data_IF_567154055535
#
_entry.id   IF_567154055535
#
_cell.length_a   1.000
_cell.length_b   1.000
_cell.length_c   1.000
_cell.angle_alpha   90.00
_cell.angle_beta   90.00
_cell.angle_gamma   90.00
#
_symmetry.space_group_name_H-M   'P 1'
#
loop_
_entity.id
_entity.type
_entity.pdbx_description
1 polymer ?
#
# COMPACT_ATOMS: atom_id res chain seq x y z
N UNK A 1 54.30 -26.94 -23.18
CA UNK A 1 54.59 -26.01 -24.19
C UNK A 1 54.99 -26.35 -25.80
N UNK A 2 53.56 -26.84 -26.28
CA UNK A 2 53.77 -27.10 -27.53
C UNK A 2 54.11 -26.33 -28.75
N UNK A 3 55.19 -27.10 -29.91
CA UNK A 3 55.87 -26.45 -30.20
C UNK A 3 55.35 -26.75 -32.18
N UNK A 4 55.67 -25.58 -33.00
CA UNK A 4 54.87 -25.18 -33.95
C UNK A 4 55.03 -26.70 -34.85
N UNK A 5 56.41 -27.29 -34.57
CA UNK A 5 56.32 -29.19 -35.16
C UNK A 5 55.18 -30.27 -34.47
N UNK A 6 54.97 -29.59 -33.10
CA UNK A 6 54.08 -31.07 -32.84
C UNK A 6 52.62 -30.66 -33.33
N UNK A 7 52.08 -29.58 -33.48
CA UNK A 7 51.06 -29.37 -34.32
C UNK A 7 50.78 -29.95 -35.75
N UNK A 8 52.16 -30.09 -36.31
CA UNK A 8 51.96 -30.52 -37.53
C UNK A 8 52.00 -32.14 -38.16
N UNK A 9 52.56 -32.77 -37.00
CA UNK A 9 53.10 -34.29 -36.57
C UNK A 9 52.71 -34.83 -35.97
N UNK A 10 52.17 -34.16 -34.79
CA UNK A 10 51.18 -34.77 -33.52
C UNK A 10 50.29 -34.54 -33.51
N UNK A 11 49.22 -36.20 -33.43
CA UNK A 11 47.71 -36.18 -33.60
C UNK A 11 46.96 -35.43 -32.28
N UNK A 12 47.50 -35.70 -31.06
CA UNK A 12 47.37 -35.21 -29.93
C UNK A 12 47.38 -34.02 -29.40
N UNK A 13 48.50 -33.30 -29.85
CA UNK A 13 48.69 -32.03 -30.28
C UNK A 13 47.42 -30.90 -30.98
N UNK A 14 47.17 -31.55 -32.19
CA UNK A 14 46.49 -30.86 -32.84
C UNK A 14 45.05 -31.13 -32.59
N UNK A 15 44.69 -32.23 -32.06
CA UNK A 15 43.18 -32.43 -31.48
C UNK A 15 43.15 -31.40 -30.40
N UNK A 16 44.08 -31.26 -29.37
CA UNK A 16 44.09 -30.27 -27.81
C UNK A 16 43.90 -29.00 -28.13
N UNK A 17 44.29 -28.83 -29.65
CA UNK A 17 44.80 -27.04 -30.07
C UNK A 17 43.55 -26.54 -30.49
N UNK A 18 43.17 -27.59 -31.33
CA UNK A 18 41.43 -27.96 -32.06
C UNK A 18 40.68 -27.54 -30.92
N UNK A 19 40.45 -28.41 -30.37
CA UNK A 19 39.48 -28.40 -29.43
C UNK A 19 39.22 -26.67 -28.75
N UNK A 20 40.57 -26.78 -28.08
CA UNK A 20 41.07 -24.73 -27.19
C UNK A 20 40.22 -24.21 -28.20
N UNK A 21 40.49 -23.90 -29.52
CA UNK A 21 40.01 -23.57 -30.17
C UNK A 21 38.54 -23.04 -30.94
N UNK A 22 37.95 -24.67 -30.89
CA UNK A 22 36.33 -24.59 -30.97
C UNK A 22 35.92 -23.95 -29.63
N UNK A 23 36.06 -24.50 -28.30
CA UNK A 23 35.54 -23.94 -27.00
C UNK A 23 35.93 -22.17 -27.06
N UNK A 24 36.64 -21.76 -27.61
CA UNK A 24 37.27 -20.49 -27.43
C UNK A 24 35.92 -19.62 -28.15
N UNK A 25 36.13 -20.29 -29.36
CA UNK A 25 34.96 -19.58 -30.06
C UNK A 25 33.43 -19.86 -30.15
N UNK A 26 33.35 -21.19 -29.64
CA UNK A 26 31.63 -21.31 -29.34
C UNK A 26 31.43 -20.93 -27.89
N UNK A 27 32.10 -20.29 -27.23
CA UNK A 27 31.59 -19.68 -25.62
C UNK A 27 30.99 -18.44 -25.84
N UNK A 28 31.67 -17.66 -26.44
CA UNK A 28 31.33 -16.39 -26.67
C UNK A 28 30.10 -15.81 -27.83
N UNK A 29 30.19 -16.98 -28.72
CA UNK A 29 28.77 -17.13 -29.96
C UNK A 29 27.89 -17.52 -29.37
N UNK A 30 27.62 -18.84 -28.33
CA UNK A 30 26.86 -19.63 -27.64
C UNK A 30 26.15 -18.10 -26.51
N UNK A 31 27.38 -17.08 -25.96
CA UNK A 31 26.64 -16.73 -24.72
C UNK A 31 26.38 -15.29 -25.48
N UNK A 32 27.14 -14.91 -26.34
CA UNK A 32 25.96 -13.33 -27.18
C UNK A 32 24.83 -13.84 -27.84
N UNK A 33 24.51 -15.13 -28.53
CA UNK A 33 23.19 -15.72 -29.17
C UNK A 33 22.25 -15.81 -27.76
N UNK A 34 22.53 -16.32 -26.89
CA UNK A 34 21.91 -16.77 -25.74
C UNK A 34 21.05 -15.15 -24.30
N UNK A 35 22.31 -14.02 -24.48
CA UNK A 35 22.36 -12.98 -24.07
C UNK A 35 21.42 -12.09 -24.62
N UNK A 36 21.31 -12.16 -26.19
CA UNK A 36 20.58 -11.70 -26.91
C UNK A 36 19.38 -12.25 -27.56
N UNK A 37 18.67 -12.96 -26.74
CA UNK A 37 17.36 -13.71 -26.83
C UNK A 37 17.32 -13.83 -25.31
N UNK A 38 18.10 -13.70 -23.96
CA UNK A 38 17.35 -12.47 -22.77
C UNK A 38 16.62 -11.55 -22.76
N UNK A 39 15.39 -11.64 -22.14
CA UNK A 39 14.85 -10.59 -21.99
C UNK A 39 15.12 -9.59 -20.97
N UNK A 40 15.60 -8.45 -21.56
CA UNK A 40 16.64 -7.47 -20.73
C UNK A 40 15.58 -6.38 -19.37
N UNK A 41 13.76 -6.93 -20.08
CA UNK A 41 13.19 -5.76 -19.46
C UNK A 41 12.53 -6.49 -18.00
N UNK A 42 13.39 -6.63 -17.27
CA UNK A 42 12.78 -7.41 -15.55
C UNK A 42 11.61 -6.67 -15.21
N UNK A 43 11.02 -5.54 -15.34
CA UNK A 43 9.88 -4.44 -15.04
C UNK A 43 8.39 -5.31 -15.96
N UNK A 44 8.52 -5.71 -17.33
CA UNK A 44 7.52 -6.85 -17.21
C UNK A 44 7.33 -8.31 -17.32
N UNK A 45 8.24 -8.78 -16.63
CA UNK A 45 8.56 -10.52 -16.15
C UNK A 45 8.10 -10.60 -15.18
N UNK A 46 7.16 -11.50 -15.09
CA UNK A 46 6.75 -12.08 -13.73
C UNK A 46 7.85 -12.90 -12.83
N UNK A 47 8.00 -12.44 -11.53
CA UNK A 47 8.80 -12.48 -10.52
C UNK A 47 8.39 -12.66 -9.21
N UNK A 48 9.75 -12.86 -8.50
CA UNK A 48 9.73 -12.55 -6.91
C UNK A 48 10.39 -11.43 -6.47
N UNK A 49 8.88 -10.91 -6.03
CA UNK A 49 9.28 -9.23 -5.66
C UNK A 49 9.54 -8.94 -4.03
N UNK A 50 9.76 -8.65 -3.35
CA UNK A 50 9.91 -8.04 -1.76
C UNK A 50 9.64 -6.67 -2.54
N UNK A 51 8.29 -5.90 -1.59
CA UNK A 51 7.97 -4.84 -1.47
C UNK A 51 8.18 -4.53 0.04
N UNK A 52 8.22 -3.64 0.16
CA UNK A 52 8.72 -2.91 1.68
C UNK A 52 8.22 -1.52 1.31
N UNK A 53 7.79 -1.06 2.23
CA UNK A 53 7.83 0.91 2.56
C UNK A 53 6.65 0.93 3.80
N UNK A 54 7.08 2.24 4.40
CA UNK A 54 6.73 2.65 5.75
C UNK A 54 5.40 3.56 5.70
N UNK A 55 4.26 3.41 6.01
CA UNK A 55 3.19 4.10 5.99
C UNK A 55 3.17 5.38 7.58
N UNK A 56 2.79 6.46 7.05
CA UNK A 56 2.72 7.32 7.60
C UNK A 56 1.63 8.35 7.83
N UNK A 57 1.18 8.62 9.02
CA UNK A 57 -0.02 9.71 8.80
C UNK A 57 0.27 11.05 9.02
N UNK A 58 -0.59 11.64 8.09
CA UNK A 58 -0.35 13.09 8.22
C UNK A 58 -2.07 13.83 8.47
N UNK A 59 -1.61 14.39 10.07
CA UNK A 59 -2.57 14.83 10.28
C UNK A 59 -3.80 15.73 9.09
N UNK A 60 -5.29 15.85 8.74
CA UNK A 60 -5.45 16.74 7.80
C UNK A 60 -5.98 18.02 9.07
N UNK A 61 -6.70 17.60 10.01
CA UNK A 61 -7.40 18.06 10.91
C UNK A 61 -7.78 17.58 12.25
N UNK A 62 -8.15 18.58 13.52
CA UNK A 62 -8.46 17.67 14.61
C UNK A 62 -9.26 18.63 15.57
N UNK A 63 -10.19 18.24 16.00
CA UNK A 63 -11.11 19.20 16.86
C UNK A 63 -12.16 18.94 17.74
N UNK A 64 -13.14 19.07 18.58
CA UNK A 64 -13.91 18.89 19.27
C UNK A 64 -15.44 19.92 19.39
N UNK A 65 -16.14 19.50 19.26
CA UNK A 65 -17.42 19.80 19.50
C UNK A 65 -18.84 19.50 20.40
N UNK A 66 -19.17 20.42 20.92
CA UNK A 66 -20.63 19.95 22.08
C UNK A 66 -21.68 20.09 21.07
N UNK A 67 -22.57 19.01 20.74
CA UNK A 67 -23.62 19.10 20.11
C UNK A 67 -24.82 19.32 20.74
N UNK A 68 -25.99 19.80 21.25
CA UNK A 68 -27.34 20.01 22.08
C UNK A 68 -28.48 19.33 20.71
N UNK A 69 -29.19 18.80 21.95
CA UNK A 69 -29.95 17.87 21.63
C UNK A 69 -31.19 18.25 20.48
N UNK A 70 -31.34 17.49 19.39
CA UNK A 70 -31.80 17.86 17.96
C UNK A 70 -31.13 18.88 17.12
N UNK A 71 -29.78 18.66 17.44
CA UNK A 71 -28.86 19.73 16.95
C UNK A 71 -28.28 18.74 15.54
N UNK A 72 -27.53 18.86 14.40
CA UNK A 72 -26.79 17.83 13.56
C UNK A 72 -26.04 19.24 13.60
N UNK A 73 -24.40 18.51 13.46
CA UNK A 73 -23.46 18.69 13.27
C UNK A 73 -22.65 18.11 12.12
N UNK A 74 -22.34 18.92 10.78
CA UNK A 74 -21.61 18.20 9.72
C UNK A 74 -20.10 19.11 9.28
N UNK A 75 -19.17 18.13 8.76
CA UNK A 75 -18.33 19.10 9.32
C UNK A 75 -17.27 17.83 7.48
N UNK A 76 -16.84 18.93 6.72
CA UNK A 76 -16.16 18.39 5.48
C UNK A 76 -14.42 18.71 5.61
N UNK A 77 -13.59 17.62 5.18
CA UNK A 77 -12.72 18.04 5.28
C UNK A 77 -12.00 18.00 3.65
N UNK A 78 -11.10 18.32 3.32
CA UNK A 78 -10.38 18.21 1.68
C UNK A 78 -9.06 18.08 2.58
N UNK A 79 -7.96 17.02 1.48
CA UNK A 79 -6.75 17.24 1.03
C UNK A 79 -5.90 18.43 0.88
N UNK A 80 -6.25 19.43 -0.32
CA UNK A 80 -5.43 20.64 -0.12
C UNK A 80 -5.20 21.29 1.19
N UNK A 81 -5.48 21.26 2.26
CA UNK A 81 -5.27 21.55 3.36
C UNK A 81 -3.69 21.08 4.51
N UNK A 82 -3.30 19.96 3.44
CA UNK A 82 -1.95 19.43 3.77
C UNK A 82 -0.77 19.95 2.91
N UNK A 83 -0.20 20.85 3.25
CA UNK A 83 1.43 20.98 2.88
C UNK A 83 2.08 20.33 2.13
N UNK A 84 2.64 20.41 0.94
CA UNK A 84 3.34 19.14 0.10
C UNK A 84 2.49 18.04 -0.06
N UNK A 85 1.53 18.03 -0.07
CA UNK A 85 0.70 16.94 -0.34
C UNK A 85 1.10 16.21 -2.12
N UNK A 86 1.46 16.82 -2.56
CA UNK A 86 2.37 16.54 -4.26
C UNK A 86 3.48 16.01 -3.71
N UNK A 87 3.88 15.79 -3.04
CA UNK A 87 5.40 15.05 -2.76
C UNK A 87 4.94 13.90 -1.91
N UNK A 88 3.84 13.75 -1.21
CA UNK A 88 3.65 12.43 -0.68
C UNK A 88 2.85 11.60 -1.60
N UNK A 89 3.06 10.43 -1.79
CA UNK A 89 1.85 8.91 -2.08
C UNK A 89 1.12 8.85 -1.00
N UNK A 90 -0.01 9.96 -1.05
CA UNK A 90 -1.36 9.67 -0.45
C UNK A 90 -1.83 8.23 -0.99
N UNK A 91 -1.94 7.23 -0.09
CA UNK A 91 -2.49 6.22 -0.30
C UNK A 91 -3.97 5.65 0.67
N UNK A 92 -4.34 6.43 1.23
CA UNK A 92 -5.71 6.08 2.08
C UNK A 92 -6.10 7.64 2.83
N UNK A 93 -7.34 7.98 3.31
CA UNK A 93 -7.71 8.86 4.56
C UNK A 93 -8.04 8.09 5.85
N UNK A 94 -8.14 8.24 6.93
CA UNK A 94 -8.92 7.98 8.14
C UNK A 94 -8.94 9.09 8.83
N UNK A 95 -10.54 8.82 9.69
CA UNK A 95 -11.16 9.73 10.29
C UNK A 95 -11.42 9.04 11.55
N UNK A 96 -11.01 9.55 12.07
CA UNK A 96 -10.87 8.84 13.65
C UNK A 96 -12.14 9.65 14.57
N UNK A 97 -13.02 9.08 15.33
CA UNK A 97 -14.00 9.77 16.15
C UNK A 97 -14.19 9.09 17.21
N UNK A 98 -14.05 9.97 18.47
CA UNK A 98 -14.59 9.69 19.64
C UNK A 98 -15.72 10.38 20.45
N UNK A 99 -17.07 10.01 21.19
CA UNK A 99 -17.70 10.84 21.40
C UNK A 99 -18.10 10.36 22.66
N UNK A 100 -18.07 11.20 23.67
CA UNK A 100 -18.90 11.30 25.24
C UNK A 100 -19.94 11.56 25.35
N UNK A 101 -20.58 11.18 26.38
CA UNK A 101 -21.86 12.26 26.84
C UNK A 101 -22.13 13.05 28.12
N UNK A 102 -22.41 14.02 27.79
CA UNK A 102 -22.22 15.26 29.31
C UNK A 102 -24.17 15.43 29.36
N UNK A 103 -25.04 15.30 28.96
CA UNK A 103 -26.50 15.13 28.98
C UNK A 103 -26.97 14.85 30.92
N UNK A 104 -27.31 16.12 31.48
CA UNK A 104 -27.97 16.09 32.52
C UNK A 104 -29.40 16.21 32.83
N UNK A 105 -30.01 15.16 33.64
CA UNK A 105 -31.64 15.11 34.01
C UNK A 105 -31.53 16.21 34.71
N UNK A 106 -32.28 17.24 34.25
CA UNK A 106 -32.10 18.73 35.21
C UNK A 106 -33.49 19.72 34.74
N UNK A 107 -35.11 19.00 35.37
CA UNK A 107 -36.02 19.76 35.37
C UNK A 107 -37.19 18.74 35.62
N UNK A 108 -37.89 19.99 36.18
CA UNK A 108 -39.75 19.10 36.60
C UNK A 108 -40.60 18.56 35.67
N UNK A 109 -39.86 18.22 34.44
CA UNK A 109 -40.41 17.16 33.45
C UNK A 109 -39.50 15.97 33.47
N UNK A 110 -38.45 16.14 33.80
CA UNK A 110 -37.31 15.30 33.87
C UNK A 110 -37.64 14.09 35.06
N UNK A 111 -38.44 13.91 35.69
CA UNK A 111 -38.88 13.01 36.43
C UNK A 111 -39.92 12.00 35.95
N UNK A 112 -39.84 11.80 34.90
CA UNK A 112 -41.15 11.06 34.19
C UNK A 112 -39.98 10.21 33.63
N UNK A 113 -40.41 8.28 33.79
CA UNK A 113 -39.68 7.54 33.48
C UNK A 113 -39.37 7.77 31.45
N UNK A 114 -37.83 7.81 31.49
CA UNK A 114 -37.29 8.14 30.05
C UNK A 114 -37.19 9.25 30.04
N UNK A 115 -37.13 10.69 30.82
CA UNK A 115 -37.04 12.03 30.22
C UNK A 115 -36.51 12.70 30.59
N UNK A 116 -35.39 11.58 31.04
CA UNK A 116 -33.63 12.19 31.24
C UNK A 116 -32.83 11.58 30.82
N UNK A 117 -32.36 10.24 30.18
CA UNK A 117 -31.78 8.94 29.53
C UNK A 117 -31.24 9.59 28.97
N UNK A 118 -29.76 9.73 29.20
CA UNK A 118 -28.68 9.79 27.92
C UNK A 118 -28.90 9.03 26.68
N UNK A 119 -29.24 9.77 25.66
CA UNK A 119 -29.64 8.96 24.68
C UNK A 119 -28.54 8.61 23.81
N UNK A 120 -28.40 7.63 22.91
CA UNK A 120 -28.15 7.17 22.16
C UNK A 120 -27.89 8.03 20.90
N UNK A 121 -26.65 8.54 20.54
CA UNK A 121 -26.41 9.49 19.25
C UNK A 121 -25.91 8.23 18.00
N UNK A 122 -26.23 8.41 16.93
CA UNK A 122 -25.24 7.98 15.49
C UNK A 122 -24.48 8.78 15.17
N UNK A 123 -23.40 8.44 15.09
CA UNK A 123 -21.88 9.09 14.44
C UNK A 123 -22.20 8.69 13.33
N UNK A 124 -21.91 9.10 11.99
CA UNK A 124 -21.59 8.42 10.92
C UNK A 124 -20.36 9.21 10.22
N UNK A 125 -19.52 8.69 10.41
CA UNK A 125 -18.53 8.90 8.95
C UNK A 125 -18.23 8.59 7.57
N UNK A 126 -18.07 9.67 6.80
CA UNK A 126 -17.72 8.87 5.57
C UNK A 126 -16.59 9.20 5.01
N UNK A 127 -15.90 8.37 4.31
CA UNK A 127 -14.11 8.86 3.63
C UNK A 127 -14.62 8.55 1.93
N UNK A 128 -14.25 9.70 1.24
CA UNK A 128 -14.16 9.03 -0.29
C UNK A 128 -13.30 9.73 -0.76
N UNK A 129 -12.53 8.77 -1.88
CA UNK A 129 -11.29 9.33 -2.71
C UNK A 129 -12.07 8.22 -4.06
N UNK A 130 -12.42 9.26 -5.14
CA UNK A 130 -12.59 8.44 -6.48
C UNK A 130 -14.02 7.30 -6.31
N UNK A 131 -13.39 6.11 -6.63
CA UNK A 131 -14.33 4.86 -6.35
C UNK A 131 -13.86 4.26 -5.33
N UNK A 132 -13.32 4.47 -4.17
CA UNK A 132 -12.76 4.00 -2.85
C UNK A 132 -13.90 4.99 -1.98
N UNK A 133 -14.72 4.14 -1.00
CA UNK A 133 -15.86 4.94 -0.53
C UNK A 133 -15.69 4.20 0.69
N UNK A 134 -15.58 4.76 2.02
CA UNK A 134 -16.05 4.14 3.29
C UNK A 134 -17.23 5.03 4.26
N UNK A 135 -18.11 4.30 4.63
CA UNK A 135 -18.89 4.78 5.69
C UNK A 135 -18.85 3.80 7.03
N UNK A 136 -18.86 4.60 8.10
CA UNK A 136 -19.58 3.82 8.72
C UNK A 136 -20.59 4.34 10.41
N UNK A 137 -20.74 3.83 10.97
CA UNK A 137 -21.93 4.48 12.17
C UNK A 137 -20.85 3.88 13.50
N UNK A 138 -21.06 4.44 13.79
CA UNK A 138 -20.71 4.71 15.72
C UNK A 138 -21.88 4.93 16.61
N UNK A 139 -21.95 4.46 17.87
CA UNK A 139 -22.63 5.29 18.45
C UNK A 139 -21.85 5.35 20.19
N UNK A 140 -22.55 6.33 20.97
CA UNK A 140 -21.87 6.52 22.39
C UNK A 140 -22.73 5.59 23.56
N UNK A 141 -23.74 4.92 23.15
CA UNK A 141 -24.81 4.58 23.65
C UNK A 141 -25.06 5.07 25.37
N UNK A 142 -25.32 6.21 25.07
CA UNK A 142 -25.46 7.19 26.34
C UNK A 142 -24.47 7.38 27.06
N UNK A 143 -22.91 6.93 26.74
CA UNK A 143 -22.14 7.17 27.17
C UNK A 143 -20.52 7.76 26.62
N UNK A 144 -19.57 6.86 26.71
CA UNK A 144 -18.80 6.90 25.77
C UNK A 144 -18.22 5.72 24.50
N UNK A 145 -17.88 6.22 23.68
CA UNK A 145 -17.65 5.30 22.20
C UNK A 145 -16.27 6.19 21.38
N UNK A 146 -16.05 5.55 20.28
CA UNK A 146 -15.02 5.56 19.56
C UNK A 146 -15.51 4.91 17.93
N UNK A 147 -15.21 5.48 17.24
CA UNK A 147 -14.88 4.13 15.69
C UNK A 147 -14.10 5.34 15.01
N UNK A 148 -13.41 4.29 13.61
CA UNK A 148 -12.99 4.91 13.02
C UNK A 148 -13.62 4.81 11.48
N UNK A 149 -13.42 5.26 10.25
CA UNK A 149 -13.57 5.23 8.87
C UNK A 149 -12.23 5.45 8.08
N UNK A 150 -12.04 4.44 7.37
CA UNK A 150 -11.02 4.89 6.27
C UNK A 150 -11.55 4.22 4.95
N UNK A 151 -10.80 5.22 4.00
CA UNK A 151 -11.21 4.27 2.91
C UNK A 151 -9.35 4.52 2.09
N UNK A 152 -9.30 3.34 1.61
CA UNK A 152 -7.49 2.80 1.32
C UNK A 152 -7.52 2.70 0.09
N UNK A 153 -6.74 3.33 -0.95
CA UNK A 153 -6.50 2.68 -2.56
C UNK A 153 -5.06 2.26 -2.48
N UNK A 154 -4.61 1.23 -1.91
CA UNK A 154 -3.31 0.75 -1.89
C UNK A 154 -3.97 -1.03 -1.41
N UNK A 155 -3.16 -1.76 -1.94
CA UNK A 155 -3.36 -3.21 -1.40
C UNK A 155 -2.83 -3.47 -0.34
N UNK A 156 -3.05 -3.21 0.74
CA UNK A 156 -2.49 -3.80 1.87
C UNK A 156 -1.68 -5.23 2.38
N UNK A 157 -2.11 -5.93 1.34
CA UNK A 157 -1.23 -7.32 1.29
C UNK A 157 -0.15 -7.32 0.92
N UNK A 158 -0.05 -6.26 -0.16
CA UNK A 158 1.39 -6.26 -0.54
C UNK A 158 2.30 -5.73 0.33
N UNK A 159 2.29 -4.64 1.11
CA UNK A 159 3.11 -4.16 2.07
C UNK A 159 3.84 -4.83 2.86
N UNK A 160 4.91 -5.52 2.84
CA UNK A 160 5.60 -6.38 3.54
C UNK A 160 5.93 -7.52 3.20
N UNK A 161 5.53 -7.82 1.93
CA UNK A 161 5.09 -9.51 2.18
C UNK A 161 5.76 -9.54 0.51
N UNK A 162 6.15 -11.01 0.32
CA UNK A 162 7.36 -11.70 -0.30
C UNK A 162 5.60 -11.58 -1.34
N UNK A 163 5.44 -11.09 -3.00
CA UNK A 163 4.88 -11.22 -3.99
C UNK A 163 5.00 -11.99 -5.07
N UNK A 164 4.75 -13.22 -5.57
CA UNK A 164 5.12 -13.83 -6.95
C UNK A 164 4.19 -14.02 -7.69
N UNK A 165 4.94 -13.71 -8.82
CA UNK A 165 3.94 -14.40 -10.24
C UNK A 165 3.04 -13.20 -10.28
N UNK A 166 3.74 -11.83 -10.30
CA UNK A 166 3.04 -10.44 -10.64
C UNK A 166 4.54 -9.67 -11.59
N UNK A 167 4.49 -8.99 -12.36
CA UNK A 167 5.69 -8.13 -12.79
C UNK A 167 5.50 -6.63 -11.92
N UNK A 168 6.65 -6.03 -12.01
CA UNK A 168 6.85 -4.93 -11.01
C UNK A 168 6.00 -3.72 -11.57
N UNK A 169 5.11 -3.64 -12.84
CA UNK A 169 4.27 -2.81 -13.22
C UNK A 169 2.91 -3.30 -12.68
N UNK A 170 2.82 -4.66 -12.56
CA UNK A 170 1.21 -4.77 -11.70
C UNK A 170 1.95 -4.46 -10.47
N UNK A 171 2.49 -4.85 -9.62
CA UNK A 171 2.97 -4.48 -8.36
C UNK A 171 2.75 -2.63 -7.86
N UNK A 172 3.31 -1.81 -8.93
CA UNK A 172 3.29 -1.00 -9.18
C UNK A 172 1.70 -0.37 -9.07
N UNK A 173 0.98 -1.09 -9.78
CA UNK A 173 -0.32 -0.49 -10.20
C UNK A 173 -1.34 -0.66 -9.02
N UNK A 174 -0.46 -1.44 -8.08
CA UNK A 174 -1.62 -2.13 -6.75
C UNK A 174 -1.50 -1.56 -5.50
N UNK A 175 -0.25 -0.49 -5.58
CA UNK A 175 0.45 0.10 -4.44
C UNK A 175 0.23 1.56 -4.97
#
# INVERSE_FOLDING_TARGET
MYTMEDLKTNRDAQITVGSIVFFVLAFPIYFSIAAGNADTDFAGAAGDYQVSGELTYVVLDSGSESIADGDTWSMTYNTDAVNDADELNIVGVRISMSYGEDETANGFGCAAPGAGDSAPDTITGTASHLTFNASADGQNNGGNGAHDVSAVWYNESMLGANVSGLSLNEIKEQL
#
